data_IF_150481598059
#
_entry.id   IF_150481598059
#
_cell.length_a   1.000
_cell.length_b   1.000
_cell.length_c   1.000
_cell.angle_alpha   90.00
_cell.angle_beta   90.00
_cell.angle_gamma   90.00
#
_symmetry.space_group_name_H-M   'P 1'
#
loop_
_entity.id
_entity.type
_entity.pdbx_description
1 polymer ?
#
# COMPACT_ATOMS: atom_id res chain seq x y z
N UNK A 1 16.53 -13.48 8.64
CA UNK A 1 15.14 -13.22 8.06
C UNK A 1 14.39 -13.65 7.08
N UNK A 2 13.38 -13.93 6.38
CA UNK A 2 12.34 -14.28 5.38
C UNK A 2 11.31 -12.86 5.26
N UNK A 3 10.85 -12.23 4.62
CA UNK A 3 9.36 -11.31 4.78
C UNK A 3 9.00 -11.42 3.43
N UNK A 4 7.97 -11.76 3.53
CA UNK A 4 6.83 -11.20 2.46
C UNK A 4 6.29 -9.91 2.28
N UNK A 5 6.21 -9.47 1.13
CA UNK A 5 5.85 -8.07 0.79
C UNK A 5 4.25 -8.18 -0.35
N UNK A 6 3.25 -7.88 0.27
CA UNK A 6 2.26 -8.34 -0.30
C UNK A 6 1.30 -7.35 -0.51
N UNK A 7 0.67 -6.90 -1.91
CA UNK A 7 0.00 -5.36 -2.17
C UNK A 7 -0.21 -4.47 -2.66
N UNK A 8 -0.96 -4.05 -3.30
CA UNK A 8 -0.89 -2.98 -4.79
C UNK A 8 0.53 -2.61 -5.30
N UNK A 9 0.04 -1.24 -6.54
CA UNK A 9 1.14 -0.61 -6.68
C UNK A 9 2.07 0.57 -5.75
N UNK A 10 1.70 0.42 -4.48
CA UNK A 10 1.84 1.34 -3.60
C UNK A 10 3.87 0.43 -3.36
N UNK A 11 3.18 -0.63 -2.91
CA UNK A 11 3.89 -1.97 -2.41
C UNK A 11 5.16 -2.41 -3.65
N UNK A 12 4.84 -2.64 -4.96
CA UNK A 12 5.26 -3.33 -6.04
C UNK A 12 6.70 -1.86 -6.33
N UNK A 13 6.11 -0.57 -6.02
CA UNK A 13 7.59 0.73 -6.71
C UNK A 13 7.61 0.79 -8.10
N UNK A 14 6.44 0.27 -8.86
CA UNK A 14 7.03 0.32 -10.51
C UNK A 14 6.52 1.77 -10.94
N UNK A 15 6.05 2.52 -10.05
CA UNK A 15 5.50 3.34 -10.44
C UNK A 15 5.63 3.90 -8.79
N UNK A 16 6.39 5.30 -8.76
CA UNK A 16 7.30 5.95 -7.52
C UNK A 16 8.34 5.64 -7.10
N UNK A 17 8.74 5.47 -5.52
CA UNK A 17 10.18 4.85 -5.32
C UNK A 17 9.57 3.93 -4.45
N UNK A 18 10.73 2.98 -5.20
CA UNK A 18 10.07 1.54 -4.35
C UNK A 18 11.10 1.11 -2.88
N UNK A 19 10.10 2.14 -1.92
CA UNK A 19 10.49 1.61 -0.44
C UNK A 19 10.87 0.43 -0.18
N UNK A 20 10.30 -0.92 -0.63
CA UNK A 20 10.36 -2.19 -0.49
C UNK A 20 12.08 -2.48 -0.56
N UNK A 21 12.51 -1.78 -1.56
CA UNK A 21 13.99 -1.99 -1.84
C UNK A 21 14.70 -0.99 -1.00
N UNK A 22 14.46 -0.08 -0.73
CA UNK A 22 14.90 0.88 0.42
C UNK A 22 15.18 -0.21 1.32
N UNK A 23 14.19 -0.84 1.76
CA UNK A 23 14.13 -1.94 3.36
C UNK A 23 15.41 -3.40 2.70
N UNK A 24 15.26 -3.56 1.53
CA UNK A 24 16.01 -4.60 1.29
C UNK A 24 17.69 -4.19 1.31
N UNK A 25 17.86 -3.03 0.75
CA UNK A 25 18.80 -2.35 0.89
C UNK A 25 19.63 -1.93 2.35
N UNK A 26 18.98 -1.84 3.40
CA UNK A 26 19.28 -1.44 4.85
C UNK A 26 19.45 -2.93 5.38
N UNK A 27 18.99 -4.19 4.34
CA UNK A 27 18.97 -5.34 5.60
C UNK A 27 19.52 -6.65 4.78
N UNK A 28 20.73 -6.37 4.15
CA UNK A 28 21.57 -7.40 3.07
C UNK A 28 20.61 -8.87 3.40
N UNK A 29 21.23 -9.28 4.89
CA UNK A 29 21.02 -10.50 4.98
C UNK A 29 19.52 -11.18 5.14
N UNK A 30 18.52 -10.23 4.79
CA UNK A 30 17.30 -10.71 4.86
C UNK A 30 17.13 -11.33 3.33
N UNK A 31 15.76 -12.12 3.47
CA UNK A 31 15.69 -12.63 2.61
C UNK A 31 14.05 -12.18 2.10
N UNK A 32 13.76 -10.60 0.80
CA UNK A 32 12.73 -10.27 0.86
C UNK A 32 11.84 -10.70 -0.76
N UNK A 33 11.13 -10.70 -0.04
CA UNK A 33 9.73 -11.28 -1.35
C UNK A 33 8.97 -10.57 -1.69
N UNK A 34 9.02 -9.68 -2.63
CA UNK A 34 7.90 -8.66 -2.85
C UNK A 34 6.82 -9.31 -3.80
N UNK A 35 5.38 -10.00 -3.98
CA UNK A 35 4.72 -10.05 -4.24
C UNK A 35 3.35 -9.29 -4.77
N UNK A 36 3.78 -8.38 -4.71
CA UNK A 36 2.96 -6.99 -5.04
C UNK A 36 2.49 -6.54 -6.33
N UNK A 37 1.05 -6.86 -6.40
CA UNK A 37 0.58 -6.86 -7.67
C UNK A 37 0.12 -5.07 -8.00
N UNK A 38 0.16 -4.60 -9.29
CA UNK A 38 -0.10 -3.54 -9.71
C UNK A 38 -1.90 -3.56 -10.03
N UNK A 39 -2.69 -2.01 -9.35
CA UNK A 39 -4.19 -2.29 -9.55
C UNK A 39 -4.88 -3.47 -8.89
N UNK A 40 -4.52 -3.77 -7.95
CA UNK A 40 -4.66 -4.81 -7.14
C UNK A 40 -5.70 -4.41 -5.96
N UNK A 41 -7.14 -4.98 -6.15
CA UNK A 41 -8.02 -4.51 -4.85
C UNK A 41 -7.57 -5.80 -3.69
N UNK A 42 -8.23 -5.55 -2.74
CA UNK A 42 -8.05 -6.52 -1.32
C UNK A 42 -8.23 -8.00 -1.86
N UNK A 43 -9.13 -8.05 -2.92
CA UNK A 43 -9.41 -9.63 -3.23
C UNK A 43 -8.43 -10.54 -3.75
N UNK A 44 -7.90 -9.49 -4.78
CA UNK A 44 -6.91 -10.12 -5.51
C UNK A 44 -5.37 -10.12 -4.99
N UNK A 45 -4.92 -9.13 -3.97
CA UNK A 45 -4.18 -9.23 -2.83
C UNK A 45 -4.18 -10.67 -2.34
N UNK A 46 -5.34 -11.36 -1.37
CA UNK A 46 -5.85 -12.15 -1.09
C UNK A 46 -5.51 -13.16 -1.67
N UNK A 47 -5.64 -13.28 -2.71
CA UNK A 47 -5.64 -14.81 -3.83
C UNK A 47 -4.09 -14.75 -4.36
N UNK A 48 -3.58 -13.60 -4.42
CA UNK A 48 -1.75 -13.67 -4.08
C UNK A 48 -1.27 -14.35 -3.18
N UNK A 49 -1.92 -13.57 -2.20
CA UNK A 49 -1.12 -14.48 -0.72
C UNK A 49 -1.33 -15.54 -0.76
N UNK A 50 -2.64 -15.89 -0.66
CA UNK A 50 -2.77 -17.51 -0.95
C UNK A 50 -2.02 -18.30 -1.72
N UNK A 51 -1.60 -18.13 -2.74
CA UNK A 51 -0.93 -18.77 -3.78
C UNK A 51 0.75 -18.57 -3.17
N UNK A 52 1.04 -17.65 -2.71
CA UNK A 52 2.54 -17.93 -2.29
C UNK A 52 2.57 -18.22 -1.14
N UNK A 53 1.95 -18.10 -0.18
CA UNK A 53 1.24 -19.53 1.30
C UNK A 53 1.30 -20.75 1.06
N UNK A 54 0.95 -20.83 -0.07
CA UNK A 54 1.20 -22.21 -0.54
C UNK A 54 2.25 -22.76 -1.31
N UNK A 55 2.79 -22.31 -1.79
CA UNK A 55 4.68 -22.33 -2.45
C UNK A 55 5.56 -22.42 -1.54
N UNK A 56 5.42 -21.40 -0.12
CA UNK A 56 6.18 -21.13 0.94
C UNK A 56 5.48 -20.93 1.75
N UNK A 57 5.86 -21.23 2.90
CA UNK A 57 5.16 -21.02 4.10
C UNK A 57 5.86 -19.95 5.62
N UNK A 58 7.28 -20.31 5.10
CA UNK A 58 8.55 -19.79 6.15
C UNK A 58 8.97 -18.98 6.04
N UNK A 59 8.37 -17.84 6.35
CA UNK A 59 8.13 -16.38 6.57
C UNK A 59 7.92 -16.52 7.77
N UNK A 60 8.95 -15.41 8.46
CA UNK A 60 9.17 -14.52 9.70
C UNK A 60 7.80 -13.49 9.99
N UNK A 61 7.91 -12.96 8.66
CA UNK A 61 7.02 -11.69 8.99
C UNK A 61 6.50 -11.35 7.50
N UNK A 62 4.97 -11.24 7.32
CA UNK A 62 4.35 -10.89 5.85
C UNK A 62 3.55 -9.37 6.49
N UNK A 63 3.98 -8.73 5.34
CA UNK A 63 3.46 -7.66 5.48
C UNK A 63 2.50 -6.71 4.32
N UNK A 64 1.48 -6.44 5.14
CA UNK A 64 0.04 -6.62 4.00
C UNK A 64 -0.27 -4.66 3.82
N UNK A 65 -0.60 -4.65 2.50
CA UNK A 65 -0.69 -3.24 1.95
C UNK A 65 -1.98 -3.05 1.69
N UNK A 66 -2.98 -2.68 1.36
CA UNK A 66 -4.27 -2.52 0.43
C UNK A 66 -4.67 -1.61 0.32
N UNK A 67 -5.78 -1.08 0.16
CA UNK A 67 -7.03 -0.10 0.32
C UNK A 67 -6.65 0.57 -0.91
N UNK A 68 -5.68 0.66 -1.92
CA UNK A 68 -5.95 2.04 -2.91
C UNK A 68 -6.27 1.90 -4.04
N UNK A 69 -6.81 1.00 -4.51
CA UNK A 69 -7.35 0.16 -5.23
C UNK A 69 -9.43 0.24 -4.95
N UNK A 70 -9.17 -0.23 -3.61
CA UNK A 70 -10.50 -0.05 -3.42
C UNK A 70 -10.93 0.81 -3.48
N UNK A 71 -10.58 2.24 -2.97
CA UNK A 71 -10.81 3.40 -3.05
C UNK A 71 -11.30 4.02 -4.50
N UNK A 72 -9.99 3.95 -5.43
CA UNK A 72 -9.68 4.45 -6.81
C UNK A 72 -10.24 3.56 -7.58
N UNK A 73 -10.46 2.51 -7.78
CA UNK A 73 -11.11 1.77 -8.99
C UNK A 73 -13.02 2.67 -9.19
N UNK A 74 -13.21 2.72 -7.93
CA UNK A 74 -14.66 2.99 -7.98
C UNK A 74 -15.09 5.07 -8.80
N UNK A 75 -14.32 5.01 -8.19
CA UNK A 75 -13.96 6.81 -8.43
C UNK A 75 -13.70 7.02 -10.32
N UNK A 76 -13.35 5.88 -10.79
CA UNK A 76 -12.71 5.80 -12.09
C UNK A 76 -14.23 5.54 -13.13
N UNK A 77 -15.16 5.53 -12.83
CA UNK A 77 -16.68 5.15 -13.23
C UNK A 77 -16.80 6.54 -13.90
N UNK A 78 -17.01 7.45 -13.00
CA UNK A 78 -17.36 8.66 -12.97
C UNK A 78 -16.33 10.12 -13.85
N UNK A 79 -15.23 9.47 -14.14
CA UNK A 79 -13.94 10.32 -14.68
C UNK A 79 -13.94 9.98 -16.42
N UNK A 80 -13.28 10.50 -17.12
CA UNK A 80 -12.82 10.61 -18.60
C UNK A 80 -13.13 8.78 -19.06
N UNK A 81 -13.06 8.96 -20.13
CA UNK A 81 -13.27 7.85 -21.25
C UNK A 81 -12.17 7.15 -20.79
N UNK A 82 -10.91 7.35 -21.05
CA UNK A 82 -9.51 6.50 -20.21
C UNK A 82 -9.55 5.45 -19.11
N UNK A 83 -9.74 6.78 -18.21
CA UNK A 83 -10.19 5.83 -16.64
C UNK A 83 -11.56 5.09 -16.45
N UNK A 84 -12.46 5.05 -16.99
CA UNK A 84 -13.69 4.19 -17.51
C UNK A 84 -12.98 2.72 -18.07
N UNK A 85 -12.59 3.30 -19.32
CA UNK A 85 -11.57 1.72 -19.64
C UNK A 85 -10.53 0.94 -18.94
N UNK A 86 -9.60 1.83 -17.97
CA UNK A 86 -9.21 1.49 -16.97
C UNK A 86 -9.86 0.55 -15.67
N UNK A 87 -10.49 1.39 -15.79
CA UNK A 87 -11.95 0.24 -14.69
C UNK A 87 -12.28 -0.76 -15.49
N UNK A 88 -12.74 -1.08 -16.13
CA UNK A 88 -13.18 -1.86 -16.69
C UNK A 88 -12.16 -3.07 -17.16
N UNK A 89 -11.08 -2.66 -17.59
CA UNK A 89 -10.21 -3.39 -17.92
C UNK A 89 -9.42 -4.15 -16.48
N UNK A 90 -9.45 -3.23 -15.13
CA UNK A 90 -9.48 -3.90 -14.01
C UNK A 90 -10.55 -4.98 -13.54
N UNK A 91 -11.51 -4.48 -13.45
CA UNK A 91 -12.73 -5.49 -13.07
C UNK A 91 -12.67 -6.97 -13.77
N UNK A 92 -12.63 -6.87 -15.59
CA UNK A 92 -12.54 -8.09 -15.85
C UNK A 92 -11.32 -8.97 -15.35
N UNK A 93 -10.21 -8.35 -15.09
CA UNK A 93 -9.09 -9.11 -14.53
C UNK A 93 -9.41 -9.81 -13.32
N UNK A 94 -10.44 -9.50 -12.93
CA UNK A 94 -11.00 -9.91 -11.26
C UNK A 94 -10.62 -9.69 -9.87
N UNK A 95 -10.62 -7.72 -10.32
CA UNK A 95 -10.62 -7.14 -9.32
C UNK A 95 -12.36 -7.05 -8.65
N UNK A 96 -12.17 -6.77 -7.65
CA UNK A 96 -13.25 -6.87 -6.68
C UNK A 96 -13.46 -5.49 -5.69
N UNK A 97 -13.30 -3.88 -5.93
CA UNK A 97 -13.24 -3.04 -4.95
C UNK A 97 -14.41 -3.05 -4.28
N UNK A 98 -14.19 -3.31 -2.91
CA UNK A 98 -14.97 -3.68 -1.44
C UNK A 98 -15.56 -2.36 -1.02
N UNK A 99 -16.76 -2.11 -0.77
CA UNK A 99 -17.18 -1.42 0.55
C UNK A 99 -16.29 -1.57 1.67
N UNK A 100 -16.56 -0.56 2.41
CA UNK A 100 -16.02 -0.39 4.00
C UNK A 100 -16.49 -1.85 4.42
N UNK A 101 -17.94 -2.33 4.45
CA UNK A 101 -18.35 -3.14 5.12
C UNK A 101 -17.81 -4.61 4.82
N UNK A 102 -17.69 -4.56 3.14
CA UNK A 102 -16.96 -5.96 2.58
C UNK A 102 -15.40 -5.98 3.07
N UNK A 103 -14.83 -5.18 2.93
CA UNK A 103 -13.58 -4.79 3.05
C UNK A 103 -12.82 -5.71 4.65
N UNK A 104 -13.81 -5.09 5.38
CA UNK A 104 -13.42 -5.34 7.22
C UNK A 104 -13.93 -6.98 7.29
N UNK A 105 -14.72 -7.47 6.25
CA UNK A 105 -14.97 -9.00 6.15
C UNK A 105 -13.91 -9.63 5.49
N UNK A 106 -13.61 -9.25 4.16
CA UNK A 106 -12.70 -10.00 3.44
C UNK A 106 -11.09 -9.89 4.37
N UNK A 107 -10.37 -8.66 4.84
CA UNK A 107 -9.97 -8.47 5.32
C UNK A 107 -9.32 -9.50 6.60
N UNK A 108 -10.62 -9.38 7.65
CA UNK A 108 -10.27 -10.87 9.05
C UNK A 108 -10.34 -11.80 7.98
N UNK A 109 -10.79 -12.57 7.09
CA UNK A 109 -10.43 -13.72 6.58
C UNK A 109 -9.49 -14.05 5.95
N UNK A 110 -8.79 -12.90 5.38
CA UNK A 110 -7.28 -12.63 5.07
C UNK A 110 -6.23 -13.09 6.04
N UNK A 111 -6.34 -12.20 7.25
CA UNK A 111 -5.88 -12.93 8.66
C UNK A 111 -5.99 -14.04 9.26
N UNK A 112 -6.97 -14.72 9.24
CA UNK A 112 -7.50 -15.97 9.46
C UNK A 112 -7.14 -16.86 8.67
N UNK A 113 -6.75 -16.65 7.43
CA UNK A 113 -6.14 -17.66 6.28
C UNK A 113 -5.03 -17.87 6.84
N UNK A 114 -3.64 -16.24 6.86
CA UNK A 114 -2.60 -16.37 7.25
C UNK A 114 -2.27 -16.96 8.44
N UNK A 115 -3.04 -17.05 9.59
CA UNK A 115 -2.78 -17.48 10.91
C UNK A 115 -3.09 -19.24 11.05
N UNK A 116 -4.11 -19.59 9.89
CA UNK A 116 -4.64 -20.68 9.91
C UNK A 116 -3.34 -21.48 8.68
N UNK A 117 -2.65 -20.87 7.76
CA UNK A 117 -1.59 -21.29 7.36
C UNK A 117 0.08 -21.33 7.40
N UNK A 118 0.37 -20.34 8.26
CA UNK A 118 1.57 -19.37 8.53
C UNK A 118 1.70 -19.56 9.91
N UNK A 119 3.23 -19.42 10.26
CA UNK A 119 3.50 -18.88 11.69
C UNK A 119 4.30 -17.48 11.82
N UNK A 120 3.76 -16.77 10.38
CA UNK A 120 4.35 -15.62 10.14
C UNK A 120 3.85 -14.65 11.16
N UNK A 121 4.21 -13.67 11.72
CA UNK A 121 4.21 -12.47 12.62
C UNK A 121 3.39 -11.45 11.09
N UNK A 122 2.35 -10.93 11.26
CA UNK A 122 1.04 -10.33 10.37
C UNK A 122 1.56 -8.79 10.64
N UNK A 123 1.73 -7.48 9.73
CA UNK A 123 2.19 -6.61 9.88
C UNK A 123 1.19 -6.10 8.80
N UNK A 124 0.04 -5.25 9.75
CA UNK A 124 -0.85 -4.38 8.76
C UNK A 124 -0.80 -3.24 8.32
N UNK A 125 -0.52 -2.35 7.14
CA UNK A 125 0.10 -1.30 6.59
C UNK A 125 -1.57 -0.14 6.51
N UNK A 126 -1.60 0.92 7.03
CA UNK A 126 -2.37 1.74 6.67
C UNK A 126 -1.60 2.70 5.12
N UNK A 127 -2.43 3.36 4.92
CA UNK A 127 -2.34 4.01 3.58
C UNK A 127 -2.32 5.14 4.22
N UNK A 128 -1.04 6.38 3.43
CA UNK A 128 -1.08 7.57 3.65
C UNK A 128 -1.68 8.71 3.56
N UNK A 129 -1.60 8.51 2.13
CA UNK A 129 -3.54 9.45 1.42
C UNK A 129 -3.79 9.19 0.02
N UNK A 130 -5.01 9.70 -0.74
CA UNK A 130 -5.11 9.71 -1.57
C UNK A 130 -5.66 11.15 -1.91
N UNK A 131 -4.62 12.00 -2.29
CA UNK A 131 -4.62 12.97 -2.33
C UNK A 131 -4.27 13.89 -1.15
N UNK A 132 -2.97 14.50 -1.52
CA UNK A 132 -2.33 15.44 -0.35
C UNK A 132 -3.73 15.95 -0.01
N UNK A 133 -4.25 17.26 -0.08
CA UNK A 133 -4.92 17.42 0.20
C UNK A 133 -5.93 16.89 1.03
N UNK A 134 -5.70 16.82 2.31
CA UNK A 134 -6.29 16.15 3.72
C UNK A 134 -7.81 16.11 3.73
N UNK A 135 -8.13 17.43 3.54
CA UNK A 135 -9.51 17.31 3.10
C UNK A 135 -10.30 16.68 1.85
N UNK A 136 -9.69 16.76 1.04
CA UNK A 136 -10.42 15.73 -0.05
C UNK A 136 -11.67 14.54 0.28
N UNK A 137 -12.50 14.47 -0.55
CA UNK A 137 -13.43 13.02 -0.11
C UNK A 137 -12.68 11.93 -0.33
N UNK A 138 -11.49 11.74 -1.22
CA UNK A 138 -10.88 10.47 -1.14
C UNK A 138 -10.45 10.35 0.10
N UNK A 139 -9.50 11.28 0.84
CA UNK A 139 -9.08 10.84 2.11
C UNK A 139 -10.32 10.52 3.21
N UNK A 140 -11.33 11.23 3.53
CA UNK A 140 -12.39 11.03 4.43
C UNK A 140 -12.60 9.11 3.91
N UNK A 141 -13.07 8.76 2.96
CA UNK A 141 -12.72 7.63 2.25
C UNK A 141 -11.91 6.57 3.00
N UNK A 142 -10.65 6.93 2.58
CA UNK A 142 -9.68 6.31 3.12
C UNK A 142 -9.80 6.30 4.76
N UNK A 143 -9.44 7.43 5.63
CA UNK A 143 -9.61 7.21 6.93
C UNK A 143 -10.43 6.53 7.40
N UNK A 144 -11.74 5.74 6.62
CA UNK A 144 -12.76 4.85 7.22
C UNK A 144 -12.19 3.30 7.08
N UNK A 145 -11.72 3.25 5.60
CA UNK A 145 -10.76 1.62 5.67
C UNK A 145 -9.51 2.10 6.06
N UNK A 146 -8.79 3.01 6.68
CA UNK A 146 -7.57 2.85 7.47
C UNK A 146 -7.91 2.49 9.16
N UNK A 147 -9.12 3.27 9.36
CA UNK A 147 -9.60 2.34 11.23
C UNK A 147 -9.93 1.38 11.07
N UNK A 148 -10.60 0.79 9.88
CA UNK A 148 -10.81 -0.87 9.91
C UNK A 148 -9.55 -1.78 10.06
N UNK A 149 -8.66 -0.94 9.52
CA UNK A 149 -7.65 -1.69 9.84
C UNK A 149 -6.77 -2.12 10.82
N UNK A 150 -7.06 -0.77 11.62
CA UNK A 150 -6.25 -0.75 13.35
C UNK A 150 -7.26 -1.14 14.20
N UNK A 151 -8.63 -1.67 13.24
CA UNK A 151 -9.56 -2.23 14.77
C UNK A 151 -9.48 -3.83 14.52
N UNK A 152 -8.61 -4.44 13.08
CA UNK A 152 -8.29 -5.81 12.70
C UNK A 152 -6.95 -6.01 13.54
N UNK A 153 -6.22 -4.82 13.33
CA UNK A 153 -4.96 -5.28 14.26
C UNK A 153 -4.97 -5.21 15.83
N UNK A 154 -5.60 -4.91 16.32
CA UNK A 154 -5.69 -4.70 17.50
C UNK A 154 -6.96 -6.24 17.79
N UNK A 155 -7.99 -6.43 17.27
CA UNK A 155 -8.80 -7.51 16.97
C UNK A 155 -8.31 -8.78 16.87
N UNK A 156 -7.10 -9.22 15.91
CA UNK A 156 -6.50 -9.87 15.60
C UNK A 156 -4.70 -10.06 16.13
N UNK A 157 -3.82 -9.18 17.07
CA UNK A 157 -2.85 -8.95 17.46
C UNK A 157 -1.97 -9.03 16.82
N UNK A 158 -2.15 -8.11 15.22
CA UNK A 158 -1.25 -8.25 14.26
C UNK A 158 -0.93 -6.64 14.84
N UNK A 159 0.81 -6.73 14.24
CA UNK A 159 1.60 -5.41 14.18
C UNK A 159 0.66 -4.31 13.23
N UNK A 160 0.73 -3.11 14.05
CA UNK A 160 0.36 -1.81 13.05
C UNK A 160 1.48 -1.17 12.57
N UNK A 161 1.70 -0.77 11.10
CA UNK A 161 2.92 -0.18 11.02
C UNK A 161 1.65 1.06 10.33
N UNK A 162 1.44 1.95 11.05
CA UNK A 162 0.92 3.03 10.95
C UNK A 162 1.09 4.20 10.06
N UNK A 163 1.04 3.67 8.67
CA UNK A 163 1.51 5.16 8.13
C UNK A 163 0.88 6.56 7.52
N UNK A 164 -0.67 5.93 7.70
CA UNK A 164 -1.36 7.33 7.90
C UNK A 164 -1.03 8.30 8.98
N UNK A 165 -0.51 8.29 10.17
CA UNK A 165 -0.26 8.91 10.97
C UNK A 165 0.81 9.37 10.50
N UNK A 166 2.12 9.17 10.54
CA UNK A 166 2.78 9.74 9.54
C UNK A 166 2.75 10.70 8.60
N UNK A 167 1.92 10.31 7.66
CA UNK A 167 1.84 10.97 6.48
C UNK A 167 0.74 12.27 6.95
N UNK A 168 -0.45 12.28 7.99
CA UNK A 168 -0.71 13.04 8.13
C UNK A 168 0.18 14.50 9.21
N UNK A 169 0.62 13.91 9.97
CA UNK A 169 1.88 14.44 10.72
C UNK A 169 2.68 15.33 10.06
N UNK A 170 3.17 14.60 8.83
CA UNK A 170 3.94 15.64 7.66
C UNK A 170 3.34 16.46 6.62
N UNK A 171 2.07 15.82 6.04
CA UNK A 171 1.28 16.53 5.51
C UNK A 171 0.59 18.23 6.17
N UNK A 172 0.71 18.27 7.39
CA UNK A 172 -0.03 19.05 8.08
C UNK A 172 0.53 20.06 8.80
N UNK A 173 1.79 20.44 7.95
CA UNK A 173 3.12 21.48 7.90
C UNK A 173 3.16 22.05 6.68
N UNK A 174 2.39 21.51 5.48
CA UNK A 174 2.32 22.20 4.32
C UNK A 174 1.39 22.95 3.34
N UNK A 175 1.54 23.80 2.97
CA UNK A 175 -0.08 24.00 1.62
C UNK A 175 -0.41 23.08 0.85
N UNK A 176 -1.55 22.38 0.93
CA UNK A 176 -1.41 21.25 0.49
C UNK A 176 -2.38 21.96 -1.13
N UNK A 177 -1.82 21.12 -1.80
CA UNK A 177 -2.78 21.68 -3.50
C UNK A 177 -3.07 20.00 -3.77
N UNK A 178 -4.64 20.46 -4.07
CA UNK A 178 -5.68 19.22 -4.85
C UNK A 178 -5.08 18.73 -6.16
N UNK A 179 -4.61 17.44 -5.97
CA UNK A 179 -4.26 16.74 -7.22
C UNK A 179 -4.59 15.36 -7.01
N UNK A 180 -4.92 15.01 -7.82
CA UNK A 180 -5.01 13.53 -7.54
C UNK A 180 -5.29 12.88 -9.17
N UNK A 181 -4.54 11.58 -9.68
CA UNK A 181 -4.28 11.05 -10.93
C UNK A 181 -5.04 11.90 -12.30
N UNK A 182 -4.99 12.91 -12.68
CA UNK A 182 -5.85 14.26 -12.91
C UNK A 182 -5.80 14.08 -14.25
N UNK A 183 -4.66 13.00 -14.93
CA UNK A 183 -4.52 12.76 -16.29
C UNK A 183 -4.14 11.39 -16.73
N UNK A 184 -5.14 10.57 -17.68
CA UNK A 184 -4.91 9.34 -17.30
C UNK A 184 -3.58 8.89 -18.22
N UNK A 185 -3.31 9.58 -19.34
CA UNK A 185 -2.30 9.54 -20.47
C UNK A 185 -0.72 9.87 -19.49
N UNK A 186 -0.81 10.79 -18.69
CA UNK A 186 0.35 11.28 -18.43
C UNK A 186 0.74 10.03 -16.83
N UNK A 187 -0.40 10.01 -15.99
CA UNK A 187 -0.08 8.62 -14.97
C UNK A 187 -0.06 7.25 -15.51
N UNK A 188 -0.40 6.78 -17.02
CA UNK A 188 -0.37 5.88 -17.15
C UNK A 188 1.06 5.46 -18.24
N UNK A 189 1.85 6.29 -18.58
CA UNK A 189 2.34 6.21 -19.26
C UNK A 189 4.02 7.51 -19.14
N UNK A 190 3.90 8.50 -18.86
CA UNK A 190 4.24 9.62 -18.84
C UNK A 190 5.07 9.56 -17.25
N UNK A 191 4.70 9.28 -16.23
CA UNK A 191 5.32 8.98 -15.23
C UNK A 191 5.60 8.07 -14.93
N UNK A 192 5.22 6.79 -15.80
CA UNK A 192 5.86 5.35 -15.79
C UNK A 192 7.49 5.27 -16.14
N UNK A 193 7.38 6.33 -17.44
CA UNK A 193 8.56 6.84 -18.37
C UNK A 193 9.75 7.82 -17.04
N UNK A 194 8.86 8.63 -16.55
CA UNK A 194 10.04 9.63 -15.36
C UNK A 194 10.34 8.78 -14.73
N UNK A 195 9.55 8.05 -14.20
CA UNK A 195 9.87 6.94 -12.56
C UNK A 195 11.78 6.02 -13.15
N UNK A 196 11.07 5.48 -14.36
CA UNK A 196 12.18 4.69 -14.83
C UNK A 196 13.39 5.25 -15.29
N UNK A 197 13.04 6.72 -15.59
CA UNK A 197 14.74 7.79 -15.69
C UNK A 197 15.32 8.32 -14.50
N UNK A 198 14.64 8.24 -12.97
CA UNK A 198 14.75 8.49 -12.12
C UNK A 198 14.10 10.01 -11.64
N UNK A 199 13.36 10.69 -12.41
CA UNK A 199 12.93 12.16 -12.54
C UNK A 199 11.58 12.02 -11.29
N UNK A 200 11.55 11.15 -10.56
CA UNK A 200 10.53 10.92 -9.48
C UNK A 200 9.95 12.29 -8.79
N UNK A 201 10.87 12.68 -7.76
CA UNK A 201 10.87 13.95 -7.06
C UNK A 201 10.66 15.49 -7.95
N UNK A 202 11.14 15.16 -9.49
CA UNK A 202 10.80 16.60 -10.05
C UNK A 202 9.28 16.57 -10.60
N UNK A 203 9.14 15.24 -11.11
CA UNK A 203 7.41 15.37 -11.30
C UNK A 203 6.60 15.77 -10.20
N UNK A 204 7.02 15.76 -8.60
CA UNK A 204 6.68 15.92 -7.38
C UNK A 204 6.48 17.43 -7.21
N UNK A 205 7.83 17.99 -7.64
CA UNK A 205 7.98 19.44 -7.35
C UNK A 205 6.96 20.12 -8.49
N UNK A 206 7.06 19.99 -9.74
CA UNK A 206 6.37 20.28 -11.16
C UNK A 206 4.50 20.45 -10.92
N UNK A 207 3.71 19.18 -9.97
CA UNK A 207 2.80 19.10 -9.16
C UNK A 207 2.28 19.79 -7.72
N UNK A 208 3.45 20.20 -7.25
CA UNK A 208 3.30 20.65 -6.09
C UNK A 208 3.13 19.93 -4.68
N UNK A 209 3.65 18.51 -5.13
CA UNK A 209 3.64 17.47 -4.13
C UNK A 209 4.83 17.26 -3.47
N UNK A 210 4.09 16.82 -2.05
CA UNK A 210 4.84 17.02 -0.75
C UNK A 210 5.32 15.44 -0.87
N UNK A 211 5.15 14.06 -1.02
CA UNK A 211 5.08 12.89 -0.32
C UNK A 211 4.65 11.52 -1.60
N UNK A 212 4.32 12.35 -2.79
CA UNK A 212 3.54 11.60 -3.86
C UNK A 212 3.80 12.18 -5.32
N UNK A 213 3.81 11.52 -6.22
CA UNK A 213 3.90 11.82 -7.69
C UNK A 213 2.76 12.48 -8.42
N UNK A 214 1.29 11.87 -7.90
CA UNK A 214 -0.04 12.04 -8.56
C UNK A 214 -0.67 12.11 -7.76
N UNK A 215 -0.35 12.11 -6.38
CA UNK A 215 -1.49 12.31 -4.95
C UNK A 215 -1.40 10.43 -4.60
N UNK A 216 -1.11 9.65 -4.86
CA UNK A 216 -0.69 8.54 -4.79
C UNK A 216 -0.20 7.62 -4.36
N UNK A 217 0.93 7.63 -5.53
CA UNK A 217 2.07 7.21 -5.74
C UNK A 217 3.50 7.59 -4.78
N UNK A 218 3.87 7.21 -4.87
CA UNK A 218 5.05 7.35 -3.42
C UNK A 218 6.41 8.38 -4.22
N UNK A 219 6.93 9.33 -3.46
CA UNK A 219 8.20 10.35 -4.18
C UNK A 219 9.05 9.54 -2.74
N UNK A 220 10.52 10.31 -3.05
CA UNK A 220 11.34 9.70 -2.55
C UNK A 220 11.19 10.46 -0.82
N UNK A 221 10.07 11.11 -0.54
CA UNK A 221 9.78 11.33 0.87
C UNK A 221 8.67 10.64 1.21
N UNK A 222 7.79 10.61 0.43
CA UNK A 222 6.93 9.45 1.23
C UNK A 222 7.44 7.56 1.21
N UNK A 223 8.28 7.60 0.29
CA UNK A 223 8.87 6.24 0.33
C UNK A 223 10.05 5.98 1.86
N UNK A 224 10.39 7.21 1.77
CA UNK A 224 11.20 7.06 3.12
C UNK A 224 9.99 6.97 4.80
N UNK A 225 8.97 7.39 4.54
CA UNK A 225 7.95 7.83 5.60
C UNK A 225 7.20 5.81 5.74
N UNK A 226 7.08 5.77 4.80
CA UNK A 226 6.76 3.72 4.21
C UNK A 226 7.78 3.11 5.24
N UNK A 227 8.91 3.05 3.98
CA UNK A 227 10.46 2.34 4.66
C UNK A 227 10.40 2.20 5.95
N UNK A 228 10.06 3.87 7.19
CA UNK A 228 10.66 4.00 8.28
C UNK A 228 9.74 3.13 9.22
N UNK A 229 8.27 3.59 8.71
CA UNK A 229 6.99 2.75 9.58
C UNK A 229 7.10 1.26 9.59
N UNK A 230 7.29 0.98 8.45
CA UNK A 230 7.01 -0.11 8.37
C UNK A 230 8.15 -1.24 8.92
N UNK A 231 9.74 -0.83 8.23
CA UNK A 231 11.15 -1.34 8.85
C UNK A 231 11.12 -1.32 10.23
N UNK A 232 10.17 -0.41 10.87
CA UNK A 232 10.27 -0.56 12.46
C UNK A 232 9.12 -1.41 13.22
N UNK A 233 8.30 -1.56 11.79
CA UNK A 233 7.10 -2.91 12.33
C UNK A 233 7.78 -4.08 12.49
N UNK A 234 8.34 -4.11 11.41
CA UNK A 234 9.50 -5.52 11.04
C UNK A 234 9.93 -6.38 12.67
N UNK A 235 11.31 -4.77 12.52
CA UNK A 235 12.09 -4.98 14.03
C UNK A 235 11.09 -5.54 15.14
N UNK A 236 10.27 -5.13 15.23
CA UNK A 236 8.90 -5.96 16.75
C UNK A 236 8.76 -7.02 16.16
N UNK A 237 9.32 -7.61 15.21
CA UNK A 237 8.78 -8.72 15.19
C UNK A 237 10.09 -9.80 15.86
N UNK A 238 11.33 -9.12 15.88
CA UNK A 238 12.07 -10.19 16.60
C UNK A 238 12.10 -9.79 18.03
N UNK A 239 12.04 -8.29 18.61
CA UNK A 239 11.76 -8.45 20.39
C UNK A 239 10.67 -9.87 20.52
N UNK A 240 9.30 -9.33 19.93
CA UNK A 240 8.06 -10.77 20.37
C UNK A 240 9.17 -12.38 20.41
N UNK A 241 9.84 -12.71 19.06
CA UNK A 241 10.73 -13.92 19.62
C UNK A 241 11.52 -13.90 20.64
N UNK A 242 12.12 -12.70 21.28
CA UNK A 242 13.07 -12.90 22.02
C UNK A 242 12.49 -13.24 23.48
N UNK A 243 11.21 -12.93 23.61
CA UNK A 243 10.18 -12.83 24.94
C UNK A 243 9.73 -14.50 25.28
N UNK A 244 9.78 -15.33 24.50
CA UNK A 244 9.54 -16.38 24.22
C UNK A 244 10.72 -17.67 24.03
N UNK A 245 11.70 -17.34 24.60
CA UNK A 245 12.92 -18.57 24.64
C UNK A 245 13.20 -18.13 25.83
#
# INVERSE_FOLDING_TARGET
MKVLFIGDSITRGTQGVDWVKMIENDHPYWTIENAAVNGATLNKISERLKKELKSDNAYKAIVLQTITNDILLPSFKHRNFWFQQAYQRQIRSGNKPASPANFELELKRTVEYIRSNSNSEIILTTLGCINENLLAETNAELFSYNSIIKKIAVEFNCILADVSKRFQEELSHHDLHDYCLDNFSNTAFLDLVSCSLGMVDNLSLKRKLHLTIDGVHLNSNGAKIFKEVVDKAILLTKEKSALFI
#
